data_IF_231164091589
#
_entry.id   IF_231164091589
#
_cell.length_a   1.000
_cell.length_b   1.000
_cell.length_c   1.000
_cell.angle_alpha   90.00
_cell.angle_beta   90.00
_cell.angle_gamma   90.00
#
_symmetry.space_group_name_H-M   'P 1'
#
loop_
_entity.id
_entity.type
_entity.pdbx_description
1 polymer ?
#
# COMPACT_ATOMS: atom_id res chain seq x y z
N UNK A 1 -12.28 -4.29 -23.78
CA UNK A 1 -11.76 -5.30 -22.99
C UNK A 1 -11.93 -5.30 -21.48
N UNK A 2 -11.44 -3.92 -20.63
CA UNK A 2 -11.97 -4.15 -19.25
C UNK A 2 -13.02 -5.05 -18.59
N UNK A 3 -13.92 -4.80 -19.23
CA UNK A 3 -15.24 -5.43 -19.01
C UNK A 3 -14.88 -7.47 -18.82
N UNK A 4 -14.10 -7.52 -19.18
CA UNK A 4 -14.29 -9.13 -19.34
C UNK A 4 -13.20 -9.43 -19.05
N UNK A 5 -11.86 -8.66 -18.35
CA UNK A 5 -10.84 -9.37 -17.69
C UNK A 5 -11.44 -9.10 -15.94
N UNK A 6 -10.44 -9.75 -15.12
CA UNK A 6 -11.04 -9.74 -13.38
C UNK A 6 -9.79 -8.61 -12.92
N UNK A 7 -10.27 -8.26 -11.94
CA UNK A 7 -10.15 -7.35 -10.96
C UNK A 7 -8.66 -6.92 -11.16
N UNK A 8 -7.74 -7.92 -10.56
CA UNK A 8 -6.38 -8.24 -10.65
C UNK A 8 -5.81 -7.94 -11.70
N UNK A 9 -6.05 -8.74 -12.70
CA UNK A 9 -6.01 -8.10 -14.44
C UNK A 9 -5.65 -6.94 -14.91
N UNK A 10 -6.99 -6.00 -14.44
CA UNK A 10 -7.39 -5.05 -14.57
C UNK A 10 -6.02 -3.89 -14.39
N UNK A 11 -5.97 -3.65 -13.03
CA UNK A 11 -4.82 -2.69 -12.23
C UNK A 11 -3.32 -3.59 -12.77
N UNK A 12 -2.97 -4.74 -13.15
CA UNK A 12 -1.55 -5.04 -13.04
C UNK A 12 -1.62 -4.53 -14.75
N UNK A 13 -2.83 -4.46 -15.43
CA UNK A 13 -2.42 -4.19 -17.25
C UNK A 13 -2.34 -2.43 -17.23
N UNK A 14 -3.12 -2.07 -16.38
CA UNK A 14 -2.94 -0.55 -16.21
C UNK A 14 -1.56 0.08 -15.69
N UNK A 15 -0.94 -0.60 -14.88
CA UNK A 15 0.48 -0.86 -14.48
C UNK A 15 1.64 -0.59 -15.47
N UNK A 16 1.72 -1.54 -16.50
CA UNK A 16 2.75 -1.54 -17.41
C UNK A 16 2.24 -0.77 -18.85
N UNK A 17 1.48 0.33 -18.55
CA UNK A 17 0.72 0.90 -20.01
C UNK A 17 1.84 2.11 -19.43
N UNK A 18 2.49 2.80 -20.55
CA UNK A 18 3.17 4.44 -21.06
C UNK A 18 1.47 5.36 -19.95
N UNK A 19 2.66 6.13 -19.17
CA UNK A 19 1.80 7.00 -18.79
C UNK A 19 0.83 8.13 -19.50
N UNK A 20 0.85 8.35 -20.53
CA UNK A 20 -0.27 8.70 -21.54
C UNK A 20 -1.45 7.61 -22.02
N UNK A 21 -0.97 6.69 -21.75
CA UNK A 21 -1.99 5.71 -22.19
C UNK A 21 -2.94 5.38 -20.98
N UNK A 22 -2.34 5.69 -19.79
CA UNK A 22 -2.93 5.56 -18.61
C UNK A 22 -3.95 6.42 -18.78
N UNK A 23 -3.60 7.85 -18.84
CA UNK A 23 -4.47 8.53 -18.66
C UNK A 23 -5.76 8.80 -19.92
N UNK A 24 -5.53 8.54 -20.90
CA UNK A 24 -6.40 8.45 -21.78
C UNK A 24 -7.49 7.31 -21.46
N UNK A 25 -7.13 6.01 -21.05
CA UNK A 25 -7.75 5.25 -20.33
C UNK A 25 -8.88 5.40 -19.11
N UNK A 26 -7.86 6.10 -18.02
CA UNK A 26 -9.13 6.95 -17.56
C UNK A 26 -10.07 7.36 -17.80
N UNK A 27 -9.85 8.22 -18.56
CA UNK A 27 -10.57 9.48 -19.54
C UNK A 27 -11.63 8.92 -20.01
N UNK A 28 -11.36 7.43 -20.72
CA UNK A 28 -12.02 6.87 -21.41
C UNK A 28 -13.47 5.63 -20.66
N UNK A 29 -12.40 5.22 -19.29
CA UNK A 29 -13.27 4.36 -18.71
C UNK A 29 -14.50 5.28 -17.45
N UNK A 30 -15.72 4.25 -17.05
CA UNK A 30 -16.21 4.35 -16.43
C UNK A 30 -15.79 4.80 -15.11
N UNK A 31 -16.80 5.74 -14.24
CA UNK A 31 -16.34 6.19 -13.15
C UNK A 31 -15.97 4.90 -12.02
N UNK A 32 -16.70 4.00 -12.28
CA UNK A 32 -16.85 2.88 -11.40
C UNK A 32 -15.71 2.19 -11.43
N UNK A 33 -15.41 2.11 -12.57
CA UNK A 33 -13.61 0.99 -13.33
C UNK A 33 -12.42 2.03 -13.10
N UNK A 34 -12.04 3.03 -13.03
CA UNK A 34 -11.21 4.42 -12.63
C UNK A 34 -11.34 4.27 -11.24
N UNK A 35 -12.08 4.07 -10.43
CA UNK A 35 -12.07 3.80 -8.74
C UNK A 35 -11.83 2.45 -8.25
N UNK A 36 -11.69 1.15 -8.99
CA UNK A 36 -11.09 -0.02 -8.70
C UNK A 36 -9.78 -0.25 -9.10
N UNK A 37 -9.41 0.28 -10.73
CA UNK A 37 -7.97 -0.32 -10.52
C UNK A 37 -7.28 0.89 -9.57
N UNK A 38 -7.69 2.04 -9.43
CA UNK A 38 -6.68 3.17 -8.60
C UNK A 38 -6.64 2.70 -7.43
N UNK A 39 -7.59 2.03 -6.56
CA UNK A 39 -7.84 1.57 -5.35
C UNK A 39 -6.83 0.13 -4.95
N UNK A 40 -6.63 -0.70 -5.99
CA UNK A 40 -6.34 -1.91 -6.19
C UNK A 40 -4.66 -1.70 -6.63
N UNK A 41 -4.54 -0.59 -6.94
CA UNK A 41 -2.82 -0.08 -7.06
C UNK A 41 -2.18 -0.60 -5.76
N UNK A 42 -0.87 -1.01 -6.28
CA UNK A 42 0.16 -0.68 -5.29
C UNK A 42 0.02 1.17 -4.79
N UNK A 43 0.20 1.04 -3.08
CA UNK A 43 0.62 2.80 -2.78
C UNK A 43 1.83 3.20 -3.51
N UNK A 44 2.75 2.95 -4.40
CA UNK A 44 3.92 3.44 -5.06
C UNK A 44 3.96 3.64 -6.12
N UNK A 45 2.95 2.73 -6.71
CA UNK A 45 2.90 2.83 -8.37
C UNK A 45 1.16 3.53 -8.51
N UNK A 46 0.85 3.74 -7.74
CA UNK A 46 -0.04 4.73 -7.57
C UNK A 46 0.39 5.88 -7.14
N UNK A 47 1.22 6.39 -6.50
CA UNK A 47 1.82 7.88 -6.15
C UNK A 47 2.44 8.40 -7.27
N UNK A 48 3.44 7.27 -7.82
CA UNK A 48 4.29 7.40 -9.13
C UNK A 48 2.49 7.86 -10.17
N UNK A 49 1.88 7.64 -10.98
CA UNK A 49 0.67 7.84 -11.39
C UNK A 49 0.48 9.16 -11.03
N UNK A 50 0.23 9.27 -10.23
CA UNK A 50 -0.52 10.96 -9.27
C UNK A 50 0.20 12.54 -9.20
N UNK A 51 1.62 11.65 -9.32
CA UNK A 51 2.48 12.54 -9.58
C UNK A 51 2.61 13.35 -11.29
N UNK A 52 2.45 12.71 -11.65
CA UNK A 52 2.58 12.89 -13.18
C UNK A 52 1.40 13.96 -13.60
N UNK A 53 0.16 13.92 -12.65
CA UNK A 53 -1.23 14.33 -13.39
C UNK A 53 -0.84 16.04 -13.11
N UNK A 54 -1.48 16.45 -13.86
CA UNK A 54 -1.71 18.34 -13.69
C UNK A 54 -2.45 18.36 -12.42
N UNK A 55 -2.56 19.81 -11.15
CA UNK A 55 -3.12 19.26 -9.99
C UNK A 55 -4.92 19.43 -10.38
N UNK A 56 -5.46 20.01 -12.19
CA UNK A 56 -7.25 19.63 -12.36
C UNK A 56 -7.49 17.73 -12.07
N UNK A 57 -6.44 17.43 -12.78
CA UNK A 57 -6.67 15.75 -13.06
C UNK A 57 -6.77 14.98 -11.72
N UNK A 58 -5.34 15.70 -11.31
CA UNK A 58 -4.86 15.45 -9.37
C UNK A 58 -5.74 15.16 -8.45
N UNK A 59 -6.91 16.23 -8.69
CA UNK A 59 -7.64 16.50 -7.39
C UNK A 59 -8.74 15.83 -8.24
N UNK A 60 -9.22 15.41 -9.67
CA UNK A 60 -10.72 14.17 -9.98
C UNK A 60 -10.25 13.20 -9.21
N UNK A 61 -8.74 12.84 -9.22
CA UNK A 61 -8.52 11.01 -9.53
C UNK A 61 -8.30 11.06 -7.86
N UNK A 62 -7.90 11.81 -6.79
CA UNK A 62 -8.09 11.36 -5.66
C UNK A 62 -9.04 12.17 -4.54
N UNK A 63 -10.88 12.08 -5.53
CA UNK A 63 -11.70 12.10 -4.92
C UNK A 63 -11.92 10.94 -5.52
N UNK A 64 -11.84 10.27 -5.73
CA UNK A 64 -12.31 8.47 -6.06
C UNK A 64 -11.38 7.49 -5.62
N UNK A 65 -10.49 8.03 -5.10
CA UNK A 65 -9.60 6.76 -3.65
C UNK A 65 -10.62 6.88 -2.72
N UNK A 66 -10.90 5.58 -2.09
CA UNK A 66 -10.96 5.63 -0.24
C UNK A 66 -10.47 6.20 0.48
N UNK A 67 -11.31 6.76 1.62
CA UNK A 67 -10.43 7.53 2.57
C UNK A 67 -9.28 7.06 3.14
N UNK A 68 -9.05 5.77 3.20
CA UNK A 68 -8.19 5.20 3.43
C UNK A 68 -6.36 5.05 2.06
N UNK A 69 -6.73 4.98 1.00
CA UNK A 69 -6.18 4.82 -0.02
C UNK A 69 -5.13 6.48 -0.48
N UNK A 70 -6.67 7.64 -0.14
CA UNK A 70 -6.15 8.92 -0.37
C UNK A 70 -5.23 9.55 0.57
N UNK A 71 -5.47 9.02 1.66
CA UNK A 71 -4.33 9.12 3.34
C UNK A 71 -3.09 9.08 2.58
N UNK A 72 -3.43 7.61 2.65
CA UNK A 72 -1.88 6.84 2.01
C UNK A 72 -1.18 7.75 0.98
N UNK A 73 -2.34 7.78 -0.37
CA UNK A 73 -1.24 8.80 -1.78
C UNK A 73 -0.81 10.12 -0.99
N UNK A 74 -1.70 11.12 -0.20
CA UNK A 74 -0.81 12.60 0.16
C UNK A 74 -0.13 12.69 0.94
N UNK A 75 0.21 11.63 2.13
CA UNK A 75 1.19 10.91 3.03
C UNK A 75 2.65 11.04 1.86
N UNK A 76 2.74 9.64 1.06
CA UNK A 76 3.62 9.71 -0.13
C UNK A 76 4.12 11.24 -1.15
N UNK A 77 2.47 11.25 -1.30
CA UNK A 77 3.07 12.77 -1.75
C UNK A 77 3.64 13.97 -1.50
N UNK A 78 3.31 14.30 -0.34
CA UNK A 78 4.24 14.81 1.25
C UNK A 78 5.62 14.99 0.70
N UNK A 79 6.10 13.33 0.59
CA UNK A 79 7.94 13.85 0.70
C UNK A 79 8.39 13.81 -0.66
N UNK A 80 10.28 14.69 -1.02
CA UNK A 80 10.00 14.89 -2.03
C UNK A 80 10.61 14.22 -2.83
N UNK A 81 10.64 14.29 -4.21
CA UNK A 81 10.61 13.61 -5.00
C UNK A 81 11.87 12.69 -5.46
N UNK A 82 12.91 13.03 -4.72
CA UNK A 82 14.12 11.99 -4.59
C UNK A 82 14.65 11.56 -3.29
N UNK A 83 13.36 11.54 -2.16
CA UNK A 83 14.01 10.36 -1.30
C UNK A 83 13.05 9.23 -1.24
N UNK A 84 13.03 8.15 -0.55
CA UNK A 84 13.04 6.79 -0.32
C UNK A 84 12.02 6.99 0.25
N UNK A 85 11.27 7.85 0.87
CA UNK A 85 9.81 8.12 1.40
C UNK A 85 8.84 7.94 -0.13
N UNK A 86 9.40 8.07 -1.05
CA UNK A 86 8.36 8.31 -2.25
C UNK A 86 8.31 7.03 -2.81
N UNK A 87 9.26 6.18 -2.25
CA UNK A 87 9.47 4.78 -3.15
C UNK A 87 9.06 3.70 -1.96
N UNK A 88 8.83 3.52 -0.73
CA UNK A 88 7.98 3.17 0.21
C UNK A 88 6.68 2.93 0.20
N UNK A 89 6.26 1.57 0.62
CA UNK A 89 5.50 1.33 0.73
C UNK A 89 4.79 1.26 1.82
N UNK A 90 4.04 1.95 2.54
CA UNK A 90 3.03 1.83 4.05
C UNK A 90 3.00 0.59 4.12
N UNK A 91 2.39 -0.37 3.19
CA UNK A 91 1.29 -1.07 3.96
C UNK A 91 2.40 -2.50 4.71
N UNK A 92 3.42 -2.41 5.52
CA UNK A 92 4.23 -3.09 6.44
C UNK A 92 3.27 -3.50 7.74
N UNK A 93 3.81 -4.26 8.70
CA UNK A 93 3.39 -4.77 9.79
C UNK A 93 4.46 -4.23 10.61
N UNK A 94 3.93 -3.45 11.46
CA UNK A 94 4.53 -2.91 12.61
C UNK A 94 4.03 -3.68 14.37
N UNK A 95 4.89 -3.88 14.63
CA UNK A 95 4.52 -4.73 16.13
C UNK A 95 5.30 -4.09 17.28
N UNK A 96 4.48 -3.72 18.37
CA UNK A 96 5.33 -3.09 19.86
C UNK A 96 6.34 -4.38 20.51
N UNK A 97 7.25 -3.78 20.80
CA UNK A 97 8.27 -4.82 21.43
C UNK A 97 7.84 -5.39 22.50
N UNK A 98 7.09 -4.71 23.21
CA UNK A 98 6.03 -5.45 24.27
C UNK A 98 5.41 -6.48 24.38
N UNK A 99 4.61 -6.88 23.24
CA UNK A 99 3.42 -7.51 22.32
C UNK A 99 4.44 -9.10 22.61
N UNK A 100 3.74 -10.57 23.23
CA UNK A 100 3.82 -11.72 23.34
C UNK A 100 3.94 -12.18 21.43
N UNK A 101 4.21 -13.47 21.20
CA UNK A 101 4.39 -13.87 20.07
C UNK A 101 2.39 -13.89 20.03
N UNK A 102 1.94 -14.33 20.86
CA UNK A 102 0.11 -14.68 20.48
C UNK A 102 0.04 -13.31 19.94
N UNK A 103 0.05 -12.27 20.58
CA UNK A 103 -0.62 -11.15 20.58
C UNK A 103 0.19 -10.77 18.49
N UNK A 104 1.07 -10.70 18.36
CA UNK A 104 1.65 -10.67 17.23
C UNK A 104 0.76 -11.53 16.04
N UNK A 105 1.06 -13.06 16.14
CA UNK A 105 0.06 -13.49 15.41
C UNK A 105 -1.15 -13.13 15.49
N UNK A 106 -2.30 -12.50 16.42
CA UNK A 106 -3.48 -12.69 16.30
C UNK A 106 -3.54 -10.78 15.42
N UNK A 107 -2.97 -10.15 15.59
CA UNK A 107 -2.52 -8.87 14.94
C UNK A 107 -2.62 -9.47 13.48
N UNK A 108 -1.50 -9.75 12.94
CA UNK A 108 -1.11 -10.24 11.65
C UNK A 108 -2.29 -11.02 10.81
N UNK A 109 -3.16 -11.95 11.43
CA UNK A 109 -4.38 -12.46 11.48
C UNK A 109 -5.10 -11.42 10.68
N UNK A 110 -5.53 -10.81 11.21
CA UNK A 110 -6.12 -9.35 11.94
C UNK A 110 -6.09 -7.83 10.92
N UNK A 111 -5.13 -7.94 10.47
CA UNK A 111 -4.69 -6.38 9.98
C UNK A 111 -3.43 -7.11 8.44
N UNK A 112 -2.78 -8.38 8.77
CA UNK A 112 -2.01 -8.80 7.89
C UNK A 112 -2.57 -8.92 6.14
N UNK A 113 -3.70 -8.72 5.91
CA UNK A 113 -4.37 -9.21 4.51
C UNK A 113 -4.02 -8.10 3.35
N UNK A 114 -3.80 -7.06 4.19
CA UNK A 114 -3.19 -5.68 3.11
C UNK A 114 -2.02 -5.27 3.13
N UNK A 115 -0.96 -5.89 3.54
CA UNK A 115 0.50 -6.07 3.91
C UNK A 115 1.05 -6.52 2.70
N UNK A 116 2.03 -5.61 1.76
CA UNK A 116 2.54 -5.84 0.49
C UNK A 116 3.56 -7.28 0.90
N UNK A 117 3.98 -6.95 2.11
CA UNK A 117 5.15 -8.33 2.48
C UNK A 117 4.56 -8.64 4.03
N UNK A 118 4.82 -9.73 3.93
CA UNK A 118 4.67 -10.57 5.53
C UNK A 118 5.53 -10.99 6.33
N UNK A 119 6.46 -11.00 4.94
CA UNK A 119 7.68 -12.16 5.12
C UNK A 119 8.62 -11.12 6.49
N UNK A 120 8.44 -10.25 6.23
CA UNK A 120 9.73 -9.50 7.86
C UNK A 120 8.44 -8.41 8.70
N UNK A 121 8.05 -8.90 9.77
CA UNK A 121 7.88 -7.65 10.72
C UNK A 121 8.39 -6.86 11.65
N UNK A 122 8.09 -5.47 11.48
CA UNK A 122 9.02 -4.27 12.17
C UNK A 122 8.76 -4.08 13.72
N UNK A 123 9.58 -4.14 14.56
CA UNK A 123 9.33 -3.93 15.73
C UNK A 123 9.72 -2.77 16.22
N UNK A 124 8.71 -1.96 17.18
CA UNK A 124 8.69 -0.56 17.63
C UNK A 124 8.20 -0.46 19.06
N UNK A 125 9.08 0.66 19.25
CA UNK A 125 8.84 1.13 20.45
C UNK A 125 7.95 2.06 20.72
N UNK A 126 7.01 1.84 22.10
CA UNK A 126 6.50 2.95 22.20
C UNK A 126 5.93 4.52 21.58
N UNK A 127 6.92 5.20 21.33
CA UNK A 127 6.71 5.90 20.02
C UNK A 127 6.67 5.75 18.96
N UNK A 128 6.66 4.41 18.46
CA UNK A 128 6.51 3.86 17.05
C UNK A 128 8.07 4.13 16.70
N UNK A 129 8.87 4.44 17.13
CA UNK A 129 10.92 4.57 16.41
C UNK A 129 10.92 3.01 15.97
N UNK A 130 11.47 2.32 15.27
CA UNK A 130 12.03 0.93 14.55
C UNK A 130 13.24 0.76 15.69
N UNK A 131 12.87 -0.44 16.52
CA UNK A 131 13.76 -1.16 17.46
C UNK A 131 14.42 -2.34 16.76
N UNK A 132 13.96 -2.87 15.92
CA UNK A 132 13.89 -4.25 15.63
C UNK A 132 13.67 -4.74 14.40
N UNK A 133 13.73 -5.88 13.40
CA UNK A 133 12.74 -6.61 12.62
C UNK A 133 12.95 -7.86 12.80
N UNK A 134 11.60 -8.77 12.50
CA UNK A 134 11.68 -10.64 13.07
C UNK A 134 11.13 -10.79 11.78
N UNK A 135 11.54 -12.52 11.58
CA UNK A 135 10.72 -13.24 10.37
C UNK A 135 9.59 -13.58 10.77
N UNK A 136 8.67 -13.86 9.71
CA UNK A 136 7.38 -14.46 10.32
C UNK A 136 7.62 -15.83 10.69
N UNK A 137 8.50 -16.34 10.10
CA UNK A 137 8.89 -17.98 10.40
C UNK A 137 9.73 -18.11 11.80
N UNK A 138 10.31 -16.94 12.17
CA UNK A 138 10.72 -17.00 13.48
C UNK A 138 9.45 -17.07 14.71
N UNK A 139 8.23 -15.65 13.82
CA UNK A 139 7.65 -15.60 15.12
C UNK A 139 7.04 -16.96 15.30
N UNK A 140 6.56 -18.04 14.29
CA UNK A 140 5.69 -19.30 13.85
C UNK A 140 6.18 -20.11 14.82
N UNK A 141 7.67 -20.54 14.87
CA UNK A 141 8.40 -21.13 15.55
C UNK A 141 8.85 -21.31 17.12
N UNK A 142 8.39 -19.97 17.67
CA UNK A 142 8.72 -19.56 18.81
C UNK A 142 7.56 -19.39 19.83
N UNK A 143 7.99 -19.82 20.74
CA UNK A 143 7.00 -20.26 22.02
C UNK A 143 6.15 -19.02 22.48
N UNK A 144 5.15 -18.94 23.02
CA UNK A 144 4.42 -17.92 23.71
C UNK A 144 5.08 -16.86 24.81
N UNK A 145 6.05 -16.77 24.33
CA UNK A 145 6.66 -15.80 25.37
C UNK A 145 7.24 -14.01 24.72
N UNK A 146 7.38 -12.99 24.97
CA UNK A 146 7.78 -11.66 24.68
C UNK A 146 9.06 -11.94 23.98
N UNK A 147 9.15 -11.57 22.97
CA UNK A 147 10.16 -11.50 22.12
C UNK A 147 11.12 -10.85 22.75
N UNK A 148 12.16 -11.76 23.24
CA UNK A 148 13.54 -11.06 24.32
C UNK A 148 14.67 -10.84 22.82
#
# INVERSE_FOLDING_TARGET
>A
VFNVIDREQAYQTFEELEFGDQVELINELRYRQVQLILNDMSPDNRTAFLEQLDPDHLNKVLKLLTQKERRVALSLLGYPEDSIGRLMTPDYVAVNQDWTVKQIIDFIRSHGENSETLDVIYIVDEKGYLVDDIRIGDVLLSEDHKLN
#
